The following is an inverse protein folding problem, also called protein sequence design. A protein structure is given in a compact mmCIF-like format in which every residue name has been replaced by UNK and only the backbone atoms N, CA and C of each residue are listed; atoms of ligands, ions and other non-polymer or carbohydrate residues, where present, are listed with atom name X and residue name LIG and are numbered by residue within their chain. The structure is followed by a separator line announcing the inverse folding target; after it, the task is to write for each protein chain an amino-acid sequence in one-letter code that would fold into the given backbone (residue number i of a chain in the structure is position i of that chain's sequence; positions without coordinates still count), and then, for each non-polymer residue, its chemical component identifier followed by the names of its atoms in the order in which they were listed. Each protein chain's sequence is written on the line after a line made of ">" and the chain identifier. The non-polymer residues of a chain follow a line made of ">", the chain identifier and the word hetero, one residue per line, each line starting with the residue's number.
data_IF_315255248201
#
_entry.id   IF_315255248201
#
_cell.length_a   1.000
_cell.length_b   1.000
_cell.length_c   1.000
_cell.angle_alpha   90.00
_cell.angle_beta   90.00
_cell.angle_gamma   90.00
#
_symmetry.space_group_name_H-M   'P 1'
#
loop_
_entity.id
_entity.type
_entity.pdbx_description
1 polymer ?
#
# COMPACT_ATOMS: atom_id res chain seq x y z
N UNK A 1 19.75 49.52 27.77
CA UNK A 1 20.22 48.43 26.96
C UNK A 1 20.02 47.07 27.19
N UNK A 2 18.65 46.79 26.45
CA UNK A 2 18.88 45.84 25.50
C UNK A 2 19.37 44.30 25.64
N UNK A 3 18.90 43.42 25.54
CA UNK A 3 17.29 43.05 24.71
C UNK A 3 16.74 41.61 25.33
N UNK A 4 15.33 41.46 25.27
CA UNK A 4 14.66 39.95 25.36
C UNK A 4 15.69 38.84 24.19
N UNK A 5 15.77 37.86 24.89
CA UNK A 5 15.37 36.45 24.30
C UNK A 5 14.96 35.27 24.74
N UNK A 6 13.36 35.23 24.76
CA UNK A 6 12.83 34.58 24.41
C UNK A 6 13.59 32.93 23.45
N UNK A 7 13.84 31.64 24.28
CA UNK A 7 14.28 30.61 23.02
C UNK A 7 12.68 30.30 23.65
N UNK A 8 11.62 30.18 22.49
CA UNK A 8 11.00 29.52 22.19
C UNK A 8 11.76 28.18 21.22
N UNK A 9 11.86 27.19 22.25
CA UNK A 9 12.46 26.01 21.40
C UNK A 9 11.30 25.42 21.08
N UNK A 10 11.49 25.45 19.21
CA UNK A 10 10.36 25.41 18.27
C UNK A 10 10.14 24.10 18.55
N UNK A 11 8.98 23.92 18.98
CA UNK A 11 8.25 22.75 18.41
C UNK A 11 7.91 23.25 16.73
N UNK A 12 8.85 22.49 15.94
CA UNK A 12 9.18 22.05 14.86
C UNK A 12 7.78 20.65 14.47
N UNK A 13 7.04 21.25 13.90
CA UNK A 13 5.78 20.37 14.60
C UNK A 13 6.21 18.57 14.37
N UNK A 14 6.42 17.49 15.20
CA UNK A 14 6.01 16.48 14.83
C UNK A 14 4.92 16.26 14.00
N UNK A 15 5.05 16.48 12.93
CA UNK A 15 3.52 16.54 12.37
C UNK A 15 2.62 15.11 12.73
N UNK A 16 1.42 15.78 12.98
CA UNK A 16 0.84 14.68 13.70
C UNK A 16 0.17 14.14 12.36
N UNK A 17 0.75 13.07 12.00
CA UNK A 17 0.09 12.43 10.64
C UNK A 17 -0.35 11.30 11.08
N UNK A 18 -0.82 11.07 12.31
CA UNK A 18 -2.11 10.19 12.46
C UNK A 18 -3.81 11.03 12.08
N UNK A 19 -4.26 12.48 12.59
CA UNK A 19 -4.88 12.91 12.37
C UNK A 19 -5.14 13.30 10.51
N UNK A 20 -4.45 13.75 10.21
CA UNK A 20 -4.32 13.99 9.25
C UNK A 20 -4.71 12.35 7.74
N UNK A 21 -4.24 11.48 8.13
CA UNK A 21 -4.04 10.57 7.60
C UNK A 21 -5.42 9.61 7.75
N UNK A 22 -5.80 9.50 9.01
CA UNK A 22 -7.52 9.46 9.53
C UNK A 22 -8.30 10.11 8.73
N UNK A 23 -8.12 11.89 8.55
CA UNK A 23 -9.04 12.07 7.59
C UNK A 23 -9.09 12.52 6.14
N UNK A 24 -7.80 11.68 5.91
CA UNK A 24 -7.74 11.34 4.52
C UNK A 24 -8.32 9.62 3.88
N UNK A 25 -7.86 8.48 4.88
CA UNK A 25 -9.05 7.47 4.89
C UNK A 25 -10.42 7.13 5.10
N UNK A 26 -10.65 8.84 5.83
CA UNK A 26 -12.39 8.64 5.51
C UNK A 26 -12.82 9.52 4.41
N UNK A 27 -12.36 10.44 4.00
CA UNK A 27 -12.66 10.99 2.31
C UNK A 27 -12.29 9.63 1.54
N UNK A 28 -11.56 9.62 1.66
CA UNK A 28 -11.40 8.46 0.96
C UNK A 28 -12.52 6.86 1.01
N UNK A 29 -13.00 6.98 1.73
CA UNK A 29 -14.33 5.90 2.01
C UNK A 29 -15.13 6.46 1.45
N UNK A 30 -15.68 8.21 1.77
CA UNK A 30 -16.50 8.74 1.34
C UNK A 30 -16.37 8.30 -0.18
N UNK A 31 -15.72 8.97 -1.24
CA UNK A 31 -15.81 8.66 -2.21
C UNK A 31 -16.24 7.37 -2.81
N UNK A 32 -15.57 6.29 -2.08
CA UNK A 32 -15.94 4.55 -2.35
C UNK A 32 -17.61 4.91 -2.54
N UNK A 33 -18.44 5.02 -1.17
CA UNK A 33 -19.66 5.12 -1.21
C UNK A 33 -20.66 5.92 -2.37
N UNK A 34 -20.06 6.88 -2.77
CA UNK A 34 -20.21 7.59 -3.95
C UNK A 34 -19.79 7.14 -5.62
N UNK A 35 -19.19 6.43 -5.58
CA UNK A 35 -18.64 5.19 -6.68
C UNK A 35 -19.51 3.91 -6.96
N UNK A 36 -19.75 3.36 -5.64
CA UNK A 36 -20.63 2.14 -5.25
C UNK A 36 -22.46 2.71 -5.99
N UNK A 37 -22.36 3.97 -5.64
CA UNK A 37 -23.92 5.06 -6.24
C UNK A 37 -24.55 5.35 -7.06
N UNK A 38 -22.92 5.58 -7.74
CA UNK A 38 -23.41 5.57 -9.44
C UNK A 38 -23.50 4.91 -10.08
N UNK A 39 -24.39 5.02 -11.06
CA UNK A 39 -24.90 4.04 -11.88
C UNK A 39 -23.88 4.13 -13.22
N UNK A 40 -23.61 2.90 -13.84
CA UNK A 40 -22.50 2.25 -15.49
C UNK A 40 -21.24 2.16 -14.92
N UNK A 41 -21.19 2.10 -13.26
CA UNK A 41 -19.30 2.20 -13.50
C UNK A 41 -18.77 0.24 -13.38
N UNK A 42 -18.22 0.53 -14.46
CA UNK A 42 -17.74 -1.50 -14.10
C UNK A 42 -17.24 -1.26 -13.15
N UNK A 43 -17.63 -3.23 -12.43
CA UNK A 43 -17.16 -3.48 -11.29
C UNK A 43 -15.74 -4.13 -10.95
N UNK A 44 -14.74 -3.90 -11.94
CA UNK A 44 -13.53 -4.00 -11.89
C UNK A 44 -13.22 -2.92 -11.32
N UNK A 45 -13.70 -1.72 -11.88
CA UNK A 45 -12.87 -0.49 -11.63
C UNK A 45 -13.35 -0.19 -9.58
N UNK A 46 -14.51 -0.48 -9.50
CA UNK A 46 -14.60 -0.47 -8.02
C UNK A 46 -13.99 -1.78 -7.06
N UNK A 47 -13.55 -2.57 -7.65
CA UNK A 47 -12.35 -3.53 -7.36
C UNK A 47 -11.34 -2.99 -6.71
N UNK A 48 -10.33 -2.41 -8.04
CA UNK A 48 -9.25 -1.96 -7.91
C UNK A 48 -9.49 -0.66 -7.06
N UNK A 49 -10.36 0.20 -7.05
CA UNK A 49 -10.61 1.00 -5.91
C UNK A 49 -10.30 0.91 -4.30
N UNK A 50 -10.99 -0.39 -4.35
CA UNK A 50 -10.96 -1.05 -3.05
C UNK A 50 -9.88 -1.44 -2.50
N UNK A 51 -8.97 -2.19 -3.39
CA UNK A 51 -8.01 -2.69 -3.42
C UNK A 51 -7.18 -1.81 -2.92
N UNK A 52 -7.08 -0.44 -3.76
CA UNK A 52 -6.19 0.55 -3.61
C UNK A 52 -6.53 1.29 -1.72
N UNK A 53 -7.97 1.72 -1.98
CA UNK A 53 -7.96 2.08 -0.69
C UNK A 53 -7.38 0.95 0.90
N UNK A 54 -7.49 0.10 0.86
CA UNK A 54 -7.04 -1.31 1.58
C UNK A 54 -5.17 -0.87 1.82
N UNK A 55 -4.86 -0.80 0.44
CA UNK A 55 -3.29 -0.56 0.74
C UNK A 55 -2.81 0.54 1.49
N UNK A 56 -3.38 1.73 1.17
CA UNK A 56 -3.41 3.04 1.87
C UNK A 56 -3.29 3.09 3.15
N UNK A 57 -4.40 1.96 3.51
CA UNK A 57 -4.73 2.04 4.69
C UNK A 57 -3.59 1.10 5.64
N UNK A 58 -3.46 0.11 5.14
CA UNK A 58 -2.44 -1.29 5.24
C UNK A 58 -1.26 -0.19 5.28
N UNK A 59 -0.35 0.01 4.90
CA UNK A 59 0.89 1.29 4.43
C UNK A 59 0.83 2.58 5.65
N UNK A 60 -0.55 3.08 5.53
CA UNK A 60 -0.74 3.88 6.77
C UNK A 60 -0.70 3.26 8.22
N UNK A 61 -1.22 2.31 8.40
CA UNK A 61 -1.14 1.80 9.61
C UNK A 61 0.53 1.07 9.90
N UNK A 62 1.14 0.53 8.86
CA UNK A 62 2.46 -0.01 9.11
C UNK A 62 3.29 1.42 9.33
N UNK A 63 3.27 2.45 9.00
CA UNK A 63 3.80 3.86 9.13
C UNK A 63 3.95 3.92 10.57
N UNK A 64 2.68 4.22 10.74
CA UNK A 64 1.88 4.76 12.23
C UNK A 64 2.68 3.69 13.49
N UNK A 65 2.54 2.40 13.08
CA UNK A 65 3.54 1.41 14.44
C UNK A 65 4.60 1.23 14.17
N UNK A 66 5.44 1.82 12.78
CA UNK A 66 7.00 1.75 13.15
C UNK A 66 7.68 3.25 13.31
N UNK A 67 6.47 3.86 13.55
CA UNK A 67 6.85 5.03 14.70
C UNK A 67 6.88 5.13 15.77
N UNK A 68 5.94 4.52 16.35
CA UNK A 68 5.55 4.43 17.22
C UNK A 68 6.44 3.31 18.47
N UNK A 69 6.68 1.87 17.69
CA UNK A 69 7.98 1.00 18.18
C UNK A 69 9.64 1.82 18.19
N UNK A 70 9.65 2.80 17.16
CA UNK A 70 10.90 3.60 17.46
C UNK A 70 11.19 4.42 18.18
N UNK A 71 9.96 5.04 18.93
CA UNK A 71 10.29 6.08 20.10
C UNK A 71 10.24 5.16 21.46
N UNK A 72 9.87 3.87 21.44
CA UNK A 72 10.04 2.88 22.00
C UNK A 72 11.05 2.03 22.48
N UNK A 73 12.16 2.26 21.76
CA UNK A 73 12.86 1.46 21.45
C UNK A 73 12.71 0.02 21.45
N UNK A 74 11.58 -0.14 20.59
CA UNK A 74 11.02 -1.43 20.88
C UNK A 74 11.71 -2.27 19.09
N UNK A 75 11.51 -3.58 18.92
CA UNK A 75 12.19 -3.87 17.79
C UNK A 75 10.55 -3.90 16.41
N UNK A 76 11.32 -3.19 15.62
CA UNK A 76 10.34 -2.73 14.65
C UNK A 76 10.20 -3.44 13.34
N UNK A 77 11.28 -4.48 13.97
CA UNK A 77 11.44 -6.21 12.57
C UNK A 77 9.74 -6.54 11.99
N UNK A 78 9.40 -6.68 13.40
CA UNK A 78 7.93 -6.92 13.34
C UNK A 78 6.62 -6.25 12.26
N UNK A 79 7.06 -5.53 12.43
CA UNK A 79 6.22 -4.03 11.72
C UNK A 79 6.69 -4.55 9.95
N UNK A 80 7.60 -4.59 9.58
CA UNK A 80 8.51 -4.59 8.31
C UNK A 80 8.18 -6.14 7.51
N UNK A 81 8.05 -7.09 8.82
CA UNK A 81 7.34 -8.64 8.58
C UNK A 81 6.01 -8.53 8.03
N UNK A 82 5.32 -7.58 8.64
CA UNK A 82 3.99 -7.59 8.24
C UNK A 82 3.69 -6.78 7.28
N UNK A 83 4.46 -5.74 6.28
CA UNK A 83 4.42 -5.16 5.59
C UNK A 83 4.73 -5.87 4.12
N UNK A 84 5.99 -6.88 4.86
CA UNK A 84 5.99 -7.78 3.91
C UNK A 84 5.04 -8.73 3.30
N UNK A 85 4.32 -9.13 4.39
CA UNK A 85 3.27 -10.23 4.28
C UNK A 85 2.27 -9.49 3.11
N UNK A 86 1.64 -7.92 3.59
CA UNK A 86 0.79 -7.55 2.85
C UNK A 86 1.07 -7.04 1.08
N UNK A 87 2.73 -6.89 0.94
CA UNK A 87 2.97 -7.24 -0.55
C UNK A 87 2.94 -8.11 -0.69
N UNK A 88 2.93 -9.53 -0.41
CA UNK A 88 2.94 -11.00 -1.21
C UNK A 88 1.38 -10.72 -1.15
N UNK A 89 0.29 -10.90 -0.41
CA UNK A 89 -0.97 -11.09 -0.31
C UNK A 89 -1.48 -9.79 -1.49
N UNK A 90 -0.68 -8.38 -1.95
CA UNK A 90 -1.43 -7.50 -2.75
C UNK A 90 -0.79 -7.89 -4.20
N UNK A 91 0.47 -8.70 -4.15
CA UNK A 91 0.75 -9.27 -5.01
C UNK A 91 -0.07 -10.49 -5.94
N UNK A 92 -0.60 -11.39 -4.84
CA UNK A 92 -1.49 -12.14 -5.03
C UNK A 92 -2.50 -12.15 -5.95
N UNK A 93 -3.54 -11.34 -5.48
CA UNK A 93 -4.32 -10.83 -6.06
C UNK A 93 -4.28 -9.91 -7.29
N UNK A 94 -3.22 -8.93 -6.99
CA UNK A 94 -2.95 -8.73 -9.05
C UNK A 94 -2.36 -9.19 -9.94
N UNK A 95 -1.97 -10.75 -9.67
CA UNK A 95 -1.35 -11.89 -10.48
C UNK A 95 -3.11 -12.37 -11.25
N UNK A 96 -3.96 -12.50 -10.20
CA UNK A 96 -4.87 -13.11 -10.41
C UNK A 96 -5.78 -12.50 -11.44
N UNK A 97 -5.48 -11.04 -11.34
CA UNK A 97 -6.84 -9.85 -11.88
C UNK A 97 -6.25 -10.00 -13.21
N UNK A 98 -4.57 -10.13 -13.78
CA UNK A 98 -3.85 -9.88 -15.21
C UNK A 98 -4.39 -10.92 -15.48
N UNK A 99 -4.09 -12.17 -14.64
CA UNK A 99 -4.18 -13.24 -15.72
C UNK A 99 -6.05 -13.59 -16.01
N UNK A 100 -6.93 -13.02 -15.52
CA UNK A 100 -8.37 -12.93 -16.17
C UNK A 100 -8.37 -11.46 -17.08
N UNK A 101 -7.42 -10.86 -16.98
CA UNK A 101 -7.66 -9.90 -18.39
C UNK A 101 -6.51 -10.15 -19.56
N UNK A 102 -5.73 -11.49 -19.52
CA UNK A 102 -4.91 -11.84 -20.26
C UNK A 102 -5.94 -12.98 -20.89
N UNK A 103 -6.82 -13.09 -20.55
CA UNK A 103 -7.88 -14.11 -21.21
C UNK A 103 -9.19 -13.55 -21.57
N UNK A 104 -9.29 -11.81 -21.74
CA UNK A 104 -10.43 -11.23 -21.61
C UNK A 104 -9.90 -10.85 -23.36
N UNK A 105 -10.86 -11.36 -24.13
CA UNK A 105 -11.07 -10.30 -25.67
C UNK A 105 -11.02 -8.73 -25.56
N UNK A 106 -11.53 -8.34 -24.76
CA UNK A 106 -11.68 -7.03 -24.35
C UNK A 106 -10.69 -6.32 -23.85
N UNK A 107 -9.80 -6.78 -23.15
CA UNK A 107 -8.55 -6.19 -22.52
C UNK A 107 -7.43 -6.03 -23.49
N UNK A 108 -6.70 -5.17 -24.23
CA UNK A 108 -5.36 -4.71 -25.27
C UNK A 108 -4.17 -4.16 -24.27
N UNK A 109 -3.50 -5.67 -23.78
CA UNK A 109 -2.04 -4.72 -23.39
C UNK A 109 -0.66 -4.33 -24.31
N UNK A 110 -0.39 -3.89 -24.14
CA UNK A 110 1.29 -3.34 -24.55
C UNK A 110 1.81 -4.25 -24.58
N UNK A 111 2.47 -4.75 -25.50
CA UNK A 111 3.52 -6.29 -25.66
C UNK A 111 4.62 -5.83 -24.67
N UNK A 112 5.32 -4.77 -24.74
CA UNK A 112 6.16 -3.99 -24.08
C UNK A 112 5.95 -4.64 -22.82
N UNK A 113 5.02 -3.51 -22.10
CA UNK A 113 4.55 -4.09 -20.58
C UNK A 113 4.73 -5.72 -20.25
N UNK A 114 4.01 -6.45 -21.25
CA UNK A 114 3.88 -7.93 -20.58
C UNK A 114 5.23 -8.51 -21.02
N UNK A 115 6.15 -8.48 -21.55
CA UNK A 115 7.42 -8.69 -21.59
C UNK A 115 8.21 -8.40 -20.51
N UNK A 116 8.20 -7.61 -19.89
CA UNK A 116 8.56 -6.30 -18.92
C UNK A 116 8.07 -7.33 -17.53
N UNK A 117 6.71 -7.32 -17.45
CA UNK A 117 6.23 -8.52 -16.23
C UNK A 117 6.71 -10.09 -16.27
N UNK A 118 6.44 -10.44 -17.52
CA UNK A 118 6.51 -11.92 -17.74
C UNK A 118 8.09 -12.15 -17.26
N UNK A 119 8.96 -11.25 -17.69
CA UNK A 119 10.52 -11.65 -16.80
C UNK A 119 10.89 -11.46 -15.79
N UNK A 120 10.08 -10.41 -14.83
CA UNK A 120 9.52 -10.40 -13.79
C UNK A 120 9.29 -11.08 -12.55
N UNK A 121 8.38 -11.95 -13.55
CA UNK A 121 7.78 -13.10 -12.84
C UNK A 121 8.12 -13.80 -12.69
N UNK A 122 9.74 -14.17 -14.02
CA UNK A 122 10.17 -15.79 -13.79
C UNK A 122 11.47 -15.51 -12.72
N UNK A 123 11.74 -14.16 -12.55
CA UNK A 123 13.06 -14.02 -11.45
C UNK A 123 12.65 -14.02 -10.28
N UNK A 124 11.05 -13.56 -9.86
CA UNK A 124 10.40 -13.67 -8.71
C UNK A 124 9.84 -15.15 -8.53
N UNK A 125 9.60 -15.90 -8.87
CA UNK A 125 9.10 -17.74 -9.04
C UNK A 125 10.39 -18.31 -8.73
N UNK A 126 11.52 -17.95 -9.56
CA UNK A 126 13.08 -18.56 -9.04
C UNK A 126 13.39 -18.30 -7.61
N UNK A 127 13.09 -17.00 -6.92
CA UNK A 127 13.44 -16.41 -5.41
C UNK A 127 12.39 -17.30 -4.51
N UNK A 128 11.21 -16.91 -4.97
CA UNK A 128 9.77 -17.56 -4.57
C UNK A 128 9.97 -19.64 -4.14
N UNK A 129 10.55 -20.34 -4.98
CA UNK A 129 11.21 -21.68 -4.91
C UNK A 129 12.13 -21.97 -4.03
N UNK A 130 13.31 -21.33 -3.74
CA UNK A 130 14.20 -21.05 -3.40
C UNK A 130 13.74 -20.88 -1.62
N UNK A 131 12.76 -20.10 -1.63
CA UNK A 131 12.54 -19.39 -0.48
C UNK A 131 11.13 -20.27 0.32
N UNK A 132 10.71 -20.97 -0.38
CA UNK A 132 9.42 -22.20 0.01
C UNK A 132 9.94 -23.19 0.28
N UNK A 133 11.21 -23.63 -0.56
CA UNK A 133 12.40 -24.59 -0.35
C UNK A 133 12.95 -24.66 0.98
N UNK A 134 13.14 -23.39 1.66
CA UNK A 134 13.55 -23.46 2.79
C UNK A 134 12.94 -23.54 3.71
N UNK A 135 11.45 -23.58 3.61
CA UNK A 135 10.59 -23.59 5.17
C UNK A 135 10.27 -25.49 5.17
N UNK A 136 10.45 -25.83 4.14
CA UNK A 136 9.99 -27.40 3.97
C UNK A 136 11.26 -28.43 4.50
#
# INVERSE_FOLDING_TARGET
>A
MLISSSTNSGSAGAVNVSPRLEKAITELRGLQELLLSGDGLDSRILTDFREALNRIRNTAWSAQQYIALKATDQDSGSVLSILAGERVRAAYQLCQTIQIDLTSSEVKFQTGHLIQLHAAAQALTEQLSDAVGKLG
#
